data_IF_720151153866
#
_entry.id   IF_720151153866
#
_cell.length_a   1.000
_cell.length_b   1.000
_cell.length_c   1.000
_cell.angle_alpha   90.00
_cell.angle_beta   90.00
_cell.angle_gamma   90.00
#
_symmetry.space_group_name_H-M   'P 1'
#
loop_
_entity.id
_entity.type
_entity.pdbx_description
1 polymer ?
#
# COMPACT_ATOMS: atom_id res chain seq x y z
N UNK A 1 29.42 -33.51 31.00
CA UNK A 1 29.43 -34.96 29.95
C UNK A 1 27.82 -34.74 29.41
N UNK A 2 27.81 -33.74 28.65
CA UNK A 2 27.64 -33.24 27.15
C UNK A 2 27.04 -34.71 26.49
N UNK A 3 26.26 -33.87 25.62
CA UNK A 3 25.40 -34.52 24.27
C UNK A 3 24.20 -34.67 24.22
N UNK A 4 23.06 -34.51 23.38
CA UNK A 4 23.10 -33.89 21.85
C UNK A 4 22.38 -34.47 20.86
N UNK A 5 21.48 -33.64 20.62
CA UNK A 5 20.82 -34.37 18.96
C UNK A 5 19.82 -35.00 18.98
N UNK A 6 18.40 -34.70 18.64
CA UNK A 6 18.48 -33.99 17.44
C UNK A 6 17.26 -33.31 16.78
N UNK A 7 16.74 -31.94 16.06
CA UNK A 7 15.98 -31.54 15.24
C UNK A 7 14.90 -32.31 14.32
N UNK A 8 13.61 -32.76 14.80
CA UNK A 8 12.94 -33.20 13.84
C UNK A 8 11.87 -31.73 12.82
N UNK A 9 12.65 -31.43 11.76
CA UNK A 9 11.83 -31.60 10.14
C UNK A 9 10.87 -30.50 10.52
N UNK A 10 10.77 -29.53 10.32
CA UNK A 10 9.49 -28.57 10.65
C UNK A 10 9.60 -28.24 8.85
N UNK A 11 9.02 -29.00 7.62
CA UNK A 11 8.86 -29.36 6.34
C UNK A 11 8.38 -27.79 5.74
N UNK A 12 8.54 -26.73 5.30
CA UNK A 12 8.73 -25.55 4.97
C UNK A 12 7.55 -26.45 3.56
N UNK A 13 6.49 -26.20 4.21
CA UNK A 13 5.04 -25.97 3.43
C UNK A 13 5.19 -24.92 2.32
N UNK A 14 5.02 -25.47 1.17
CA UNK A 14 4.79 -24.39 0.47
C UNK A 14 3.88 -23.18 0.30
N UNK A 15 4.39 -22.25 0.19
CA UNK A 15 3.81 -21.03 0.08
C UNK A 15 2.95 -20.59 -0.94
N UNK A 16 1.44 -20.62 -0.33
CA UNK A 16 0.31 -20.70 -2.14
C UNK A 16 0.08 -19.25 -2.09
N UNK A 17 0.72 -18.66 -3.32
CA UNK A 17 1.04 -17.76 -3.90
C UNK A 17 -0.40 -16.59 -3.88
N UNK A 18 -1.71 -17.26 -3.19
CA UNK A 18 -2.88 -16.66 -3.49
C UNK A 18 -3.39 -16.49 -2.85
N UNK A 19 -3.45 -16.79 -0.91
CA UNK A 19 -4.23 -16.47 0.16
C UNK A 19 -3.79 -15.17 0.07
N UNK A 20 -4.52 -14.25 -0.19
CA UNK A 20 -4.94 -13.12 0.60
C UNK A 20 -4.71 -12.70 2.19
N UNK A 21 -3.38 -12.42 2.81
CA UNK A 21 -3.30 -12.73 3.86
C UNK A 21 -4.40 -11.07 4.57
N UNK A 22 -5.19 -11.55 5.58
CA UNK A 22 -5.96 -11.48 5.93
C UNK A 22 -5.11 -10.09 7.16
N UNK A 23 -5.32 -8.79 6.94
CA UNK A 23 -5.00 -7.23 7.66
C UNK A 23 -4.99 -7.57 8.89
N UNK A 24 -4.24 -8.22 9.79
CA UNK A 24 -4.28 -7.78 10.90
C UNK A 24 -3.77 -6.54 11.29
N UNK A 25 -4.71 -5.72 12.08
CA UNK A 25 -4.46 -4.29 12.82
C UNK A 25 -3.58 -4.62 14.27
N UNK A 26 -2.78 -4.61 14.49
CA UNK A 26 -1.84 -4.08 16.04
C UNK A 26 -2.00 -3.26 16.78
N UNK A 27 -3.35 -3.14 17.68
CA UNK A 27 -3.59 -1.88 18.25
C UNK A 27 -2.44 -1.23 19.13
N UNK A 28 -2.04 -2.59 19.43
CA UNK A 28 -0.72 -2.28 20.54
C UNK A 28 0.50 -1.54 20.01
N UNK A 29 0.43 -1.10 18.73
CA UNK A 29 1.61 -0.99 18.15
C UNK A 29 1.97 0.81 18.20
N UNK A 30 3.00 1.05 18.77
CA UNK A 30 3.05 2.15 19.34
C UNK A 30 4.30 3.04 18.40
N UNK A 31 5.21 2.45 17.32
CA UNK A 31 5.98 2.62 17.19
C UNK A 31 5.83 2.49 15.39
N UNK A 32 5.77 3.69 14.44
CA UNK A 32 5.64 3.37 13.40
C UNK A 32 7.04 3.83 12.18
N UNK A 33 7.70 3.28 11.25
CA UNK A 33 8.56 3.73 10.40
C UNK A 33 8.25 3.77 9.07
N UNK A 34 8.89 4.26 8.58
CA UNK A 34 8.49 5.00 7.30
C UNK A 34 10.01 4.67 6.15
N UNK A 35 10.26 3.18 5.53
CA UNK A 35 11.59 3.43 4.65
C UNK A 35 11.12 3.94 3.25
N UNK A 36 11.98 4.96 2.99
CA UNK A 36 12.12 5.32 1.99
C UNK A 36 13.33 5.46 1.28
N UNK A 37 14.08 4.58 1.38
CA UNK A 37 15.65 4.17 1.14
C UNK A 37 15.59 4.36 -1.00
N UNK A 38 14.78 3.32 -1.53
CA UNK A 38 14.52 3.81 -2.97
C UNK A 38 13.46 4.64 -3.21
N UNK A 39 12.56 5.79 -2.64
CA UNK A 39 12.01 6.63 -2.70
C UNK A 39 12.66 7.98 -3.01
N UNK A 40 13.54 8.69 -3.84
CA UNK A 40 14.28 9.72 -3.66
C UNK A 40 13.23 11.35 -3.96
N UNK A 41 12.08 10.77 -4.74
CA UNK A 41 10.81 11.74 -4.62
C UNK A 41 10.64 12.10 -3.62
N UNK A 42 10.08 10.73 -2.91
CA UNK A 42 9.42 11.22 -1.63
C UNK A 42 9.97 11.77 -0.67
N UNK A 43 11.48 11.49 -1.05
CA UNK A 43 12.60 11.81 0.23
C UNK A 43 12.59 13.30 0.26
N UNK A 44 12.83 14.07 -1.13
CA UNK A 44 12.70 15.23 -1.62
C UNK A 44 11.81 16.37 -1.12
N UNK A 45 10.51 15.73 -1.48
CA UNK A 45 8.99 16.41 -0.91
C UNK A 45 9.18 16.29 0.72
N UNK A 46 9.77 15.50 1.10
CA UNK A 46 9.55 15.28 2.73
C UNK A 46 11.05 16.10 3.36
N UNK A 47 11.84 16.33 2.74
CA UNK A 47 12.67 17.04 3.12
C UNK A 47 12.66 18.60 2.68
N UNK A 48 12.05 19.00 1.91
CA UNK A 48 11.52 20.49 1.40
C UNK A 48 10.11 20.82 2.48
N UNK A 49 9.51 20.13 2.41
CA UNK A 49 7.91 20.36 3.74
C UNK A 49 8.73 20.87 4.92
N UNK A 50 9.74 19.79 5.25
CA UNK A 50 10.27 20.06 6.78
C UNK A 50 10.92 21.62 7.00
N UNK A 51 12.07 22.00 5.67
CA UNK A 51 12.64 23.00 6.17
C UNK A 51 11.40 24.10 5.93
N UNK A 52 10.37 24.21 5.25
CA UNK A 52 9.67 25.20 4.91
C UNK A 52 8.77 25.47 6.27
N UNK A 53 8.27 24.28 7.19
CA UNK A 53 7.68 24.43 8.31
C UNK A 53 8.24 25.13 9.64
N UNK A 54 9.77 24.23 9.29
CA UNK A 54 10.82 25.15 10.07
C UNK A 54 11.64 26.68 10.31
N UNK A 55 11.11 26.88 9.01
CA UNK A 55 11.22 28.88 8.84
C UNK A 55 10.60 29.51 9.45
N UNK A 56 10.88 29.47 10.74
CA UNK A 56 9.91 30.34 11.65
C UNK A 56 10.87 30.61 13.12
N UNK A 57 10.57 31.49 13.64
CA UNK A 57 11.12 31.93 14.95
C UNK A 57 11.16 31.85 15.92
N UNK A 58 9.99 30.98 16.37
CA UNK A 58 9.71 30.56 17.56
C UNK A 58 9.21 29.30 18.02
N UNK A 59 9.03 28.59 19.00
CA UNK A 59 8.65 27.42 19.50
C UNK A 59 9.64 26.15 18.79
N UNK A 60 9.36 24.74 19.40
CA UNK A 60 9.89 23.80 19.05
C UNK A 60 10.10 23.57 17.62
N UNK A 61 11.20 22.85 17.25
CA UNK A 61 11.77 21.94 16.15
C UNK A 61 10.12 20.92 15.50
N UNK A 62 9.88 21.24 14.29
CA UNK A 62 8.84 20.24 13.54
C UNK A 62 9.84 19.05 13.11
N UNK A 63 9.47 18.14 13.63
CA UNK A 63 9.82 16.72 13.05
C UNK A 63 8.98 16.04 11.93
N UNK A 64 8.96 15.43 11.31
CA UNK A 64 8.63 13.94 10.61
C UNK A 64 7.11 13.72 11.01
N UNK A 65 7.27 13.35 12.65
CA UNK A 65 5.97 12.60 13.08
C UNK A 65 4.83 13.53 13.33
N UNK A 66 5.11 15.25 13.77
CA UNK A 66 4.42 16.28 13.50
C UNK A 66 3.58 16.73 12.16
N UNK A 67 4.53 16.09 11.05
CA UNK A 67 3.66 16.41 9.56
C UNK A 67 2.64 15.37 9.34
N UNK A 68 3.36 14.03 10.04
CA UNK A 68 2.28 12.70 9.62
C UNK A 68 0.86 12.87 10.49
N UNK A 69 1.54 13.08 11.90
CA UNK A 69 -0.28 13.44 12.49
C UNK A 69 -0.73 14.63 12.10
N UNK A 70 -0.33 15.62 11.72
CA UNK A 70 -1.19 16.64 11.21
C UNK A 70 -1.95 16.00 10.03
N UNK A 71 -1.05 14.92 8.99
CA UNK A 71 -1.32 15.23 7.44
C UNK A 71 -2.69 14.21 7.93
N UNK A 72 -2.55 12.85 8.78
CA UNK A 72 -3.33 11.77 9.22
C UNK A 72 -4.62 12.71 9.04
N UNK A 73 -4.86 13.36 10.34
CA UNK A 73 -5.92 14.05 10.98
C UNK A 73 -7.12 14.54 9.89
N UNK A 74 -6.09 15.15 8.55
CA UNK A 74 -6.95 16.16 7.23
C UNK A 74 -7.43 15.33 6.71
N UNK A 75 -6.49 14.06 6.63
CA UNK A 75 -7.60 12.95 5.17
C UNK A 75 -9.01 12.73 5.53
N UNK A 76 -9.34 12.70 4.03
CA UNK A 76 -10.78 13.13 3.85
C UNK A 76 -11.08 11.67 3.35
N UNK A 77 -12.22 11.12 2.98
CA UNK A 77 -13.18 10.12 2.83
C UNK A 77 -12.14 9.82 1.11
N UNK A 78 -12.15 11.19 0.03
CA UNK A 78 -11.87 11.19 -1.32
C UNK A 78 -10.29 10.96 -1.08
N UNK A 79 -9.45 11.41 0.06
CA UNK A 79 -8.13 10.72 -0.03
C UNK A 79 -7.79 9.60 0.37
N UNK A 80 -8.89 8.59 0.98
CA UNK A 80 -8.84 7.46 1.39
C UNK A 80 -8.67 6.63 -0.34
N UNK A 81 -10.14 6.76 -0.54
CA UNK A 81 -9.99 6.53 -1.71
C UNK A 81 -8.76 6.31 -2.94
N UNK A 82 -8.14 7.72 -2.83
CA UNK A 82 -6.75 7.59 -3.91
C UNK A 82 -5.85 7.09 -2.98
N UNK A 83 -5.79 6.77 -1.84
CA UNK A 83 -4.57 5.59 -1.30
C UNK A 83 -4.98 4.60 -1.25
N UNK A 84 -6.33 3.71 -1.76
CA UNK A 84 -6.68 2.60 -1.88
C UNK A 84 -6.39 2.24 -3.42
N UNK A 85 -6.42 3.47 -4.46
CA UNK A 85 -6.37 3.01 -5.91
C UNK A 85 -4.91 3.15 -5.97
N UNK A 86 -3.84 4.10 -5.38
CA UNK A 86 -2.53 3.79 -5.34
C UNK A 86 -1.98 2.69 -5.08
N UNK A 87 -2.74 1.21 -4.63
CA UNK A 87 -2.54 0.38 -3.94
C UNK A 87 -2.32 -0.75 -4.92
N UNK A 88 -3.11 -0.20 -6.03
CA UNK A 88 -3.42 -1.47 -7.10
C UNK A 88 -1.96 -1.53 -8.09
N UNK A 89 -1.95 -2.10 -8.81
CA UNK A 89 -0.86 -2.72 -9.62
C UNK A 89 -2.10 -2.14 -10.89
N UNK A 90 -1.23 -1.82 -11.91
CA UNK A 90 -1.70 -1.87 -13.16
C UNK A 90 -2.82 -3.13 -13.81
N UNK A 91 -2.31 -4.18 -13.65
CA UNK A 91 -3.40 -5.60 -13.91
C UNK A 91 -4.67 -5.46 -13.05
N UNK A 92 -5.00 -5.05 -11.20
CA UNK A 92 -5.25 -4.61 -10.41
C UNK A 92 -6.40 -4.13 -10.77
N UNK A 93 -6.11 -3.18 -11.25
CA UNK A 93 -6.85 -1.72 -12.16
C UNK A 93 -7.46 -1.99 -13.00
N UNK A 94 -7.32 -2.94 -14.13
CA UNK A 94 -7.72 -3.57 -15.35
C UNK A 94 -8.95 -4.63 -14.82
N UNK A 95 -8.51 -5.29 -13.98
CA UNK A 95 -9.34 -6.73 -13.51
C UNK A 95 -10.69 -5.94 -12.54
N UNK A 96 -10.37 -4.49 -11.85
CA UNK A 96 -11.46 -4.40 -11.01
C UNK A 96 -12.66 -3.49 -12.18
N UNK A 97 -11.57 -2.92 -13.69
CA UNK A 97 -12.51 -2.24 -14.62
C UNK A 97 -13.76 -3.42 -14.92
N UNK A 98 -12.65 -4.79 -15.40
CA UNK A 98 -13.61 -6.04 -15.71
C UNK A 98 -14.54 -6.13 -14.98
N UNK A 99 -14.54 -6.36 -13.83
CA UNK A 99 -15.28 -6.49 -13.00
C UNK A 99 -16.36 -5.71 -12.56
N UNK A 100 -15.96 -4.29 -12.66
CA UNK A 100 -16.89 -3.34 -12.35
C UNK A 100 -18.26 -3.12 -13.96
N UNK A 101 -17.70 -3.35 -15.11
CA UNK A 101 -18.71 -3.34 -16.21
C UNK A 101 -18.87 -5.05 -16.26
N UNK A 102 -18.74 -5.70 -15.84
CA UNK A 102 -19.42 -7.26 -15.58
C UNK A 102 -20.91 -7.25 -14.77
N UNK A 103 -20.38 -6.53 -13.49
CA UNK A 103 -21.32 -6.01 -12.81
C UNK A 103 -22.21 -5.04 -13.13
N UNK A 104 -22.54 -4.13 -14.06
CA UNK A 104 -23.18 -2.63 -14.57
C UNK A 104 -23.90 -3.62 -15.77
N UNK A 105 -22.72 -3.82 -16.62
CA UNK A 105 -23.80 -4.40 -17.87
C UNK A 105 -24.43 -6.33 -17.93
N UNK A 106 -24.35 -6.68 -16.69
CA UNK A 106 -24.85 -8.00 -16.50
C UNK A 106 -24.49 -8.75 -17.54
N UNK A 107 -23.17 -8.39 -18.18
CA UNK A 107 -22.27 -9.73 -18.46
C UNK A 107 -21.09 -10.09 -17.89
N UNK A 108 -20.71 -11.26 -18.93
CA UNK A 108 -19.74 -12.36 -17.89
C UNK A 108 -18.56 -12.30 -18.64
N UNK A 109 -17.61 -11.06 -19.63
CA UNK A 109 -16.92 -11.33 -20.31
C UNK A 109 -15.39 -11.53 -19.71
N UNK A 110 -14.46 -12.80 -20.02
CA UNK A 110 -13.54 -12.90 -20.02
C UNK A 110 -12.46 -11.57 -20.17
N UNK A 111 -11.02 -11.47 -19.28
CA UNK A 111 -10.14 -10.41 -20.08
C UNK A 111 -9.41 -10.02 -20.95
N UNK A 112 -9.77 -11.28 -21.75
CA UNK A 112 -9.44 -10.99 -23.21
C UNK A 112 -10.51 -10.31 -24.33
N UNK A 113 -11.74 -10.65 -23.83
CA UNK A 113 -12.97 -10.30 -24.37
C UNK A 113 -12.99 -9.05 -23.92
N UNK A 114 -12.95 -8.34 -22.99
CA UNK A 114 -13.34 -7.28 -22.70
C UNK A 114 -12.08 -6.14 -22.99
N UNK A 115 -11.22 -6.60 -22.77
CA UNK A 115 -9.37 -5.76 -23.43
C UNK A 115 -9.66 -6.06 -25.03
N UNK A 116 -9.81 -6.77 -25.93
CA UNK A 116 -10.43 -6.77 -27.27
C UNK A 116 -11.44 -5.41 -27.36
N UNK A 117 -12.63 -5.72 -26.60
CA UNK A 117 -14.03 -4.66 -26.78
C UNK A 117 -13.46 -3.20 -26.32
N UNK A 118 -12.64 -2.82 -25.32
CA UNK A 118 -12.23 -2.14 -24.76
C UNK A 118 -11.08 -0.79 -26.02
N UNK A 119 -10.04 -1.82 -26.84
CA UNK A 119 -9.46 -1.74 -27.38
C UNK A 119 -9.89 -1.14 -28.59
N UNK A 120 -10.88 -2.12 -29.09
CA UNK A 120 -11.76 -1.34 -30.78
C UNK A 120 -11.26 -2.62 -31.23
N UNK A 121 -10.36 -3.71 -30.90
CA UNK A 121 -9.92 -4.48 -32.23
C UNK A 121 -11.10 -4.97 -32.74
N UNK A 122 -10.75 -5.30 -34.24
CA UNK A 122 -11.67 -6.29 -34.49
C UNK A 122 -11.15 -7.77 -35.46
#
# INVERSE_FOLDING_TARGET
MENGIGEEGKKKRGMHKNQKKELVIKEDQTKFFVDLSHNKEGLDLIFGLLRKCNEKDFGKEILFKDLCLYAVNKLTDKDIEKVQEGSLSEMEKVERALYEHNKKSGTNLSMGEFLVKRLGIN
#
